data_IF_286478364698
#
_entry.id   IF_286478364698
#
_cell.length_a   1.000
_cell.length_b   1.000
_cell.length_c   1.000
_cell.angle_alpha   90.00
_cell.angle_beta   90.00
_cell.angle_gamma   90.00
#
_symmetry.space_group_name_H-M   'P 1'
#
loop_
_entity.id
_entity.type
_entity.pdbx_description
1 polymer ?
#
# COMPACT_ATOMS: atom_id res chain seq x y z
N UNK A 1 -12.62 -9.44 19.48
CA UNK A 1 -11.02 -9.75 19.32
C UNK A 1 -10.37 -8.95 18.26
N UNK A 2 -9.57 -8.49 18.53
CA UNK A 2 -8.72 -7.57 17.93
C UNK A 2 -7.83 -8.43 16.77
N UNK A 3 -7.86 -8.98 15.13
CA UNK A 3 -7.16 -9.49 14.77
C UNK A 3 -5.96 -8.88 14.81
N UNK A 4 -5.14 -9.84 14.85
CA UNK A 4 -3.53 -9.35 15.15
C UNK A 4 -3.07 -9.73 13.79
N UNK A 5 -2.94 -8.36 12.58
CA UNK A 5 -2.52 -8.93 11.59
C UNK A 5 -1.19 -9.18 11.21
N UNK A 6 -0.25 -10.20 11.25
CA UNK A 6 0.97 -10.08 10.81
C UNK A 6 1.28 -9.93 9.40
N UNK A 7 1.99 -9.08 8.80
CA UNK A 7 2.90 -9.08 7.81
C UNK A 7 4.43 -9.55 7.73
N UNK A 8 4.26 -10.42 6.59
CA UNK A 8 5.34 -11.42 6.72
C UNK A 8 6.39 -11.09 5.15
N UNK A 9 7.36 -11.24 5.34
CA UNK A 9 8.03 -10.71 3.45
C UNK A 9 8.65 -12.38 3.07
N UNK A 10 7.97 -12.82 2.07
CA UNK A 10 8.58 -14.09 1.36
C UNK A 10 8.74 -14.14 0.08
N UNK A 11 9.59 -15.10 -0.48
CA UNK A 11 10.15 -15.48 -1.89
C UNK A 11 8.64 -15.57 -2.77
N UNK A 12 8.47 -15.61 -3.51
CA UNK A 12 7.80 -15.73 -4.85
C UNK A 12 6.92 -17.23 -4.81
N UNK A 13 8.27 -17.85 -4.92
CA UNK A 13 7.73 -19.36 -4.20
C UNK A 13 6.72 -20.12 -3.08
N UNK A 14 6.42 -18.58 -2.57
CA UNK A 14 5.24 -18.93 -0.98
C UNK A 14 3.57 -18.98 -2.03
N UNK A 15 3.97 -17.64 -2.67
CA UNK A 15 2.14 -17.97 -3.55
C UNK A 15 1.79 -19.42 -4.08
N UNK A 16 3.01 -20.03 -4.43
CA UNK A 16 2.88 -21.11 -5.73
C UNK A 16 2.07 -22.27 -4.11
N UNK A 17 3.19 -22.11 -3.21
CA UNK A 17 2.94 -22.83 -1.93
C UNK A 17 1.23 -23.19 -1.57
N UNK A 18 0.86 -21.52 -1.10
CA UNK A 18 -0.39 -21.10 -0.90
C UNK A 18 -1.83 -21.59 -1.55
N UNK A 19 -1.23 -21.75 -2.88
CA UNK A 19 -1.97 -22.24 -4.09
C UNK A 19 -1.97 -23.94 -4.04
N UNK A 20 -1.53 -24.71 -3.95
CA UNK A 20 -1.64 -26.25 -3.44
C UNK A 20 -2.14 -26.21 -1.96
N UNK A 21 -2.14 -25.36 -1.43
CA UNK A 21 -3.38 -25.62 -0.07
C UNK A 21 -4.34 -25.49 -0.09
N UNK A 22 -5.26 -25.67 -1.79
CA UNK A 22 -6.62 -25.21 -1.61
C UNK A 22 -7.70 -25.67 -0.66
N UNK A 23 -7.50 -26.81 0.38
CA UNK A 23 -8.30 -26.85 0.88
C UNK A 23 -8.05 -26.40 2.56
N UNK A 24 -6.65 -25.46 2.61
CA UNK A 24 -6.86 -24.67 3.46
C UNK A 24 -6.94 -23.38 3.57
N UNK A 25 -6.55 -22.88 2.07
CA UNK A 25 -6.90 -21.70 1.71
C UNK A 25 -7.29 -21.34 0.14
N UNK A 26 -8.36 -20.69 0.08
CA UNK A 26 -9.10 -20.63 -1.14
C UNK A 26 -8.55 -18.83 -1.47
N UNK A 27 -8.52 -18.08 -2.58
CA UNK A 27 -8.31 -17.34 -2.89
C UNK A 27 -9.97 -16.37 -3.30
N UNK A 28 -10.03 -15.78 -2.44
CA UNK A 28 -11.51 -14.63 -2.62
C UNK A 28 -11.63 -13.75 -3.63
N UNK A 29 -10.16 -13.06 -3.66
CA UNK A 29 -10.77 -11.59 -4.57
C UNK A 29 -9.07 -11.56 -5.10
N UNK A 30 -8.79 -11.29 -6.33
CA UNK A 30 -7.85 -10.33 -6.29
C UNK A 30 -7.95 -9.01 -7.30
N UNK A 31 -6.39 -8.42 -6.77
CA UNK A 31 -6.46 -6.81 -7.19
C UNK A 31 -5.72 -6.62 -8.34
N UNK A 32 -5.94 -5.90 -9.64
CA UNK A 32 -4.39 -5.54 -10.12
C UNK A 32 -4.46 -4.33 -10.63
N UNK A 33 -3.10 -3.72 -10.47
CA UNK A 33 -2.75 -2.51 -10.45
C UNK A 33 -1.77 -2.42 -11.66
N UNK A 34 -2.27 -1.78 -12.48
CA UNK A 34 -1.31 -1.04 -14.12
C UNK A 34 -1.20 0.32 -14.49
N UNK A 35 -0.25 0.50 -14.56
CA UNK A 35 0.37 1.63 -14.74
C UNK A 35 1.51 2.24 -15.18
N UNK A 36 2.49 3.34 -14.17
CA UNK A 36 3.74 3.42 -14.81
C UNK A 36 4.46 4.21 -13.62
N UNK A 37 5.96 3.72 -13.60
CA UNK A 37 6.72 3.94 -12.87
C UNK A 37 7.64 5.40 -12.71
N UNK A 38 7.62 6.24 -12.00
CA UNK A 38 8.40 7.60 -12.12
C UNK A 38 9.67 7.55 -11.04
N UNK A 39 11.37 7.13 -11.50
CA UNK A 39 12.11 7.29 -10.52
C UNK A 39 12.68 8.67 -10.83
N UNK A 40 12.76 9.62 -10.00
CA UNK A 40 13.65 10.62 -9.87
C UNK A 40 14.41 10.36 -9.10
N UNK A 41 16.04 11.00 -8.24
CA UNK A 41 16.74 11.34 -7.41
C UNK A 41 16.44 10.96 -5.63
N UNK A 42 15.35 11.47 -5.63
CA UNK A 42 15.03 10.92 -4.22
C UNK A 42 13.69 10.69 -4.15
N UNK A 43 12.73 10.50 -5.18
CA UNK A 43 11.83 10.09 -5.23
C UNK A 43 11.01 9.14 -5.68
N UNK A 44 10.47 7.94 -5.68
CA UNK A 44 9.93 7.20 -7.16
C UNK A 44 8.34 7.27 -6.60
N UNK A 45 7.80 7.42 -7.70
CA UNK A 45 6.13 7.72 -7.65
C UNK A 45 5.98 6.77 -8.58
N UNK A 46 4.78 6.06 -8.17
CA UNK A 46 3.69 4.89 -8.90
C UNK A 46 2.89 5.23 -9.32
N UNK A 47 1.86 5.32 -10.26
CA UNK A 47 0.62 5.79 -10.49
C UNK A 47 -0.43 4.43 -11.59
N UNK A 48 -1.10 3.97 -10.93
CA UNK A 48 -1.75 3.01 -12.00
C UNK A 48 -3.45 2.76 -11.87
N UNK A 49 -4.09 2.14 -12.76
CA UNK A 49 -5.56 1.57 -12.52
C UNK A 49 -5.38 0.42 -11.67
N UNK A 50 -6.57 0.50 -10.97
CA UNK A 50 -6.46 -0.17 -9.64
C UNK A 50 -8.31 -1.26 -10.52
N UNK A 51 -8.05 -2.44 -10.69
CA UNK A 51 -8.74 -3.33 -11.10
C UNK A 51 -8.72 -4.15 -10.49
N UNK A 52 -10.25 -4.54 -9.50
CA UNK A 52 -10.42 -5.87 -8.91
C UNK A 52 -11.69 -6.99 -9.85
N UNK A 53 -10.70 -8.07 -10.18
CA UNK A 53 -11.24 -8.75 -11.75
C UNK A 53 -11.69 -8.03 -13.07
N UNK A 54 -12.86 -7.37 -13.19
CA UNK A 54 -13.10 -7.02 -14.49
C UNK A 54 -13.15 -6.20 -14.72
N UNK A 55 -14.07 -5.05 -12.58
CA UNK A 55 -14.19 -3.74 -12.78
C UNK A 55 -12.71 -3.05 -12.31
N UNK A 56 -12.86 -1.75 -13.06
CA UNK A 56 -12.06 -0.55 -12.71
C UNK A 56 -12.75 -0.17 -11.60
N UNK A 57 -12.04 0.33 -10.28
CA UNK A 57 -12.04 0.77 -9.05
C UNK A 57 -11.25 2.10 -8.69
N UNK A 58 -10.48 2.91 -9.54
CA UNK A 58 -9.70 4.08 -9.01
C UNK A 58 -8.01 3.79 -9.62
N UNK A 59 -7.93 5.31 -9.71
CA UNK A 59 -6.68 5.35 -9.71
C UNK A 59 -5.90 5.37 -8.12
N UNK A 60 -4.63 4.39 -8.52
CA UNK A 60 -3.80 4.40 -7.26
C UNK A 60 -2.79 5.46 -7.24
N UNK A 61 -2.05 5.94 -6.30
CA UNK A 61 -0.84 6.44 -6.33
C UNK A 61 0.32 6.40 -4.74
N UNK A 62 1.17 5.83 -5.50
CA UNK A 62 2.26 5.10 -4.49
C UNK A 62 3.19 6.17 -4.41
N UNK A 63 3.51 6.84 -3.17
CA UNK A 63 4.63 7.73 -3.14
C UNK A 63 6.18 6.89 -2.44
N UNK A 64 6.76 7.12 -2.72
CA UNK A 64 8.19 6.35 -2.15
C UNK A 64 9.37 7.56 -1.70
N UNK A 65 10.45 7.86 -0.42
CA UNK A 65 10.96 8.81 -0.12
C UNK A 65 12.18 8.13 -0.09
N UNK A 66 12.83 8.12 -1.11
CA UNK A 66 14.30 7.19 -0.90
C UNK A 66 15.47 7.62 0.25
N UNK A 67 15.54 9.09 0.44
CA UNK A 67 16.75 9.47 1.25
C UNK A 67 16.39 9.16 2.79
N UNK A 68 15.08 9.23 3.60
CA UNK A 68 14.76 8.67 4.64
C UNK A 68 13.68 7.93 4.87
N UNK A 69 13.40 6.83 5.67
CA UNK A 69 12.44 6.17 6.29
C UNK A 69 11.76 6.49 7.60
N UNK A 70 11.39 7.82 8.19
CA UNK A 70 11.31 7.73 9.10
C UNK A 70 10.28 8.90 8.06
N UNK A 71 8.72 8.04 8.74
CA UNK A 71 7.55 8.95 8.65
C UNK A 71 7.78 10.35 8.68
N UNK A 72 7.89 11.00 10.44
CA UNK A 72 7.61 11.84 11.05
C UNK A 72 8.83 12.83 10.42
N UNK A 73 9.97 12.53 10.09
CA UNK A 73 10.82 13.29 9.32
C UNK A 73 10.38 13.44 7.59
N UNK A 74 9.90 12.81 7.00
CA UNK A 74 9.40 13.14 5.82
C UNK A 74 7.71 13.69 5.35
N UNK A 75 6.91 13.76 6.58
CA UNK A 75 5.55 14.16 6.53
C UNK A 75 5.23 15.25 6.08
N UNK A 76 6.16 16.21 6.27
CA UNK A 76 5.72 18.02 5.41
C UNK A 76 6.47 17.65 3.95
N UNK A 77 7.21 16.59 3.57
CA UNK A 77 7.43 16.67 2.27
C UNK A 77 6.73 15.81 1.46
N UNK A 78 6.34 14.96 2.15
CA UNK A 78 4.80 13.61 1.02
C UNK A 78 3.80 14.38 1.07
N UNK A 79 3.25 15.28 2.28
CA UNK A 79 2.08 16.56 1.91
C UNK A 79 2.48 17.63 0.95
N UNK A 80 3.21 18.24 0.89
CA UNK A 80 3.71 18.71 -0.21
C UNK A 80 3.61 18.12 -1.31
N UNK A 81 4.55 17.09 -1.85
CA UNK A 81 4.15 16.79 -3.24
C UNK A 81 3.01 16.15 -3.01
N UNK A 82 2.14 15.93 -2.31
CA UNK A 82 0.40 15.39 -2.45
C UNK A 82 -0.32 16.47 -2.55
N UNK A 83 -0.15 17.59 -2.43
CA UNK A 83 -0.80 19.05 -2.79
C UNK A 83 -0.26 19.52 -4.31
N UNK A 84 0.95 19.48 -4.62
CA UNK A 84 1.38 19.58 -5.91
C UNK A 84 0.94 18.52 -7.02
N UNK A 85 0.33 17.26 -6.64
CA UNK A 85 0.60 16.28 -7.99
C UNK A 85 -1.24 16.28 -7.77
N UNK A 86 -1.91 16.63 -6.89
CA UNK A 86 -3.58 16.37 -6.27
C UNK A 86 -4.37 17.43 -7.06
N UNK A 87 -5.49 17.53 -7.37
CA UNK A 87 -6.22 18.73 -7.08
C UNK A 87 -6.75 19.48 -6.50
N UNK A 88 -7.00 20.79 -6.40
CA UNK A 88 -6.91 22.04 -5.49
C UNK A 88 -8.47 21.18 -4.46
N UNK A 89 -9.16 20.70 -5.56
CA UNK A 89 -10.30 20.10 -4.50
C UNK A 89 -10.39 18.47 -4.04
N UNK A 90 -8.80 18.18 -4.22
CA UNK A 90 -8.88 16.60 -3.73
C UNK A 90 -8.91 16.20 -2.44
N UNK A 91 -9.95 15.74 -1.95
CA UNK A 91 -9.84 15.22 -0.49
C UNK A 91 -8.54 14.61 -0.04
N UNK A 92 -7.70 14.82 0.29
CA UNK A 92 -6.46 14.01 0.84
C UNK A 92 -6.73 13.54 2.03
N UNK A 93 -6.74 12.18 2.40
CA UNK A 93 -6.71 11.38 3.58
C UNK A 93 -5.50 10.64 3.18
N UNK A 94 -4.12 10.70 3.39
CA UNK A 94 -3.33 9.82 3.03
C UNK A 94 -2.97 9.10 4.57
N UNK A 95 -3.24 7.66 4.71
CA UNK A 95 -2.62 6.97 5.13
C UNK A 95 -3.51 6.99 6.83
N UNK A 96 -4.65 8.25 6.65
CA UNK A 96 -4.88 8.75 8.01
C UNK A 96 -5.85 6.97 8.84
N UNK A 97 -5.42 6.80 9.94
CA UNK A 97 -5.69 5.53 10.56
C UNK A 97 -5.16 4.33 10.76
N UNK A 98 -3.97 4.77 9.62
CA UNK A 98 -2.91 2.83 9.46
C UNK A 98 -1.81 2.95 11.15
N UNK A 99 -2.34 2.47 11.87
CA UNK A 99 -1.91 2.04 12.87
C UNK A 99 -0.89 0.51 12.67
N UNK A 100 0.77 1.29 12.36
CA UNK A 100 1.13 -0.09 12.20
C UNK A 100 1.49 -0.78 13.14
N UNK A 101 1.01 -0.47 14.53
CA UNK A 101 1.34 -1.89 15.79
C UNK A 101 0.31 -2.98 15.66
N UNK A 102 -0.36 -2.06 15.31
CA UNK A 102 -1.00 -4.00 14.71
C UNK A 102 -0.70 -4.80 13.74
N UNK A 103 0.11 -4.41 13.04
CA UNK A 103 1.04 -5.25 12.24
C UNK A 103 1.83 -5.94 12.78
N UNK A 104 2.31 -5.34 13.88
CA UNK A 104 3.68 -5.63 14.73
C UNK A 104 4.81 -5.15 13.66
N UNK A 105 4.50 -3.78 13.32
CA UNK A 105 5.66 -3.28 12.55
C UNK A 105 5.88 -1.87 13.37
N UNK A 106 7.55 -1.47 12.80
CA UNK A 106 7.39 0.05 13.77
C UNK A 106 7.52 0.94 13.17
N UNK A 107 6.23 1.77 13.78
CA UNK A 107 5.75 3.25 13.48
C UNK A 107 7.04 4.11 12.79
N UNK A 108 8.22 4.38 13.59
CA UNK A 108 9.40 5.03 13.22
C UNK A 108 10.31 4.95 11.98
N UNK A 109 9.74 3.23 11.19
CA UNK A 109 10.70 3.34 10.24
C UNK A 109 9.87 2.62 8.86
N UNK A 110 9.33 2.74 8.37
CA UNK A 110 9.20 2.89 6.63
C UNK A 110 10.07 1.63 6.23
N UNK A 111 9.31 0.40 5.30
CA UNK A 111 9.91 -0.55 4.77
C UNK A 111 8.87 -1.49 4.21
N UNK A 112 9.19 -1.92 3.06
CA UNK A 112 8.59 -2.40 2.07
C UNK A 112 7.08 -3.47 2.86
N UNK A 113 7.46 -4.06 4.23
CA UNK A 113 5.79 -4.25 4.76
C UNK A 113 5.04 -3.48 5.11
N UNK A 114 5.52 -2.24 5.87
CA UNK A 114 4.46 -0.54 5.57
C UNK A 114 3.87 -0.84 4.40
N UNK A 115 4.60 -0.63 3.25
CA UNK A 115 3.65 -0.33 2.05
C UNK A 115 3.03 -1.40 1.59
N UNK A 116 3.00 -2.77 2.02
CA UNK A 116 2.15 -3.94 1.97
C UNK A 116 0.79 -3.49 2.89
N UNK A 117 1.21 -2.94 3.74
CA UNK A 117 0.13 -3.27 5.05
C UNK A 117 -0.52 -1.89 4.87
N UNK A 118 -0.31 -0.76 4.06
CA UNK A 118 -1.24 0.46 3.44
C UNK A 118 -1.99 0.10 2.63
N UNK A 119 -1.86 -1.20 1.52
CA UNK A 119 -2.03 -1.20 0.50
C UNK A 119 -3.23 -1.83 1.29
N UNK A 120 -3.38 -2.70 1.38
CA UNK A 120 -4.10 -3.58 2.59
C UNK A 120 -5.45 -3.27 3.38
N UNK A 121 -4.92 -2.17 4.34
CA UNK A 121 -5.30 -1.14 4.75
C UNK A 121 -6.61 -0.40 3.81
N UNK A 122 -6.00 0.22 3.01
CA UNK A 122 -6.43 1.30 1.81
C UNK A 122 -7.86 0.10 1.21
N UNK A 123 -7.44 -0.78 0.89
CA UNK A 123 -8.39 -1.58 0.58
C UNK A 123 -9.46 -2.60 1.40
N UNK A 124 -9.03 -2.05 2.37
CA UNK A 124 -10.27 -2.60 3.39
C UNK A 124 -11.08 -1.25 3.96
N UNK A 125 -10.43 -0.44 4.22
CA UNK A 125 -10.95 0.95 4.48
C UNK A 125 -12.20 1.02 2.74
N UNK A 126 -11.57 0.99 1.69
CA UNK A 126 -12.72 1.47 0.39
C UNK A 126 -13.17 -0.18 0.22
N UNK A 127 -13.87 -0.95 0.95
CA UNK A 127 -14.96 -1.80 0.57
C UNK A 127 -14.26 -2.83 -0.64
N UNK A 128 -12.74 -2.84 -0.96
CA UNK A 128 -12.08 -3.78 -2.15
C UNK A 128 -11.75 -5.15 -2.01
N UNK A 129 -11.59 -5.22 -0.39
CA UNK A 129 -11.31 -6.19 0.28
C UNK A 129 -12.46 -7.07 1.35
#
# INVERSE_FOLDING_TARGET
>A
MASNRVVIETEPEMESMVLRLKNLWTPRQTARIEGYSYEGNDWVIRTGNLMVGTSYKGLIIEINYLPCSNPEQTRGLMRELLMLILPHDAFVDPNNGVDYRRASLDPDRMTDRHTAYQYVHLFTQSSLL
#
